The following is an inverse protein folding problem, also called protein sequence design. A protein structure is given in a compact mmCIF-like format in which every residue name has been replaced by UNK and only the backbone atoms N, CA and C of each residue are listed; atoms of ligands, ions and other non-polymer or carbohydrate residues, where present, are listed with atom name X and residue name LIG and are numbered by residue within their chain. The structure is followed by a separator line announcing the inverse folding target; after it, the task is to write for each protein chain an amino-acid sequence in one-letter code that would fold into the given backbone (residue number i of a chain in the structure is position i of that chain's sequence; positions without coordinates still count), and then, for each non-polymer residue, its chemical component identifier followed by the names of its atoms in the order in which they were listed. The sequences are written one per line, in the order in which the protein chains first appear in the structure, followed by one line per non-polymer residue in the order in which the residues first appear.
data_IF_856464611323
#
_entry.id   IF_856464611323
#
_cell.length_a   1.000
_cell.length_b   1.000
_cell.length_c   1.000
_cell.angle_alpha   90.00
_cell.angle_beta   90.00
_cell.angle_gamma   90.00
#
_symmetry.space_group_name_H-M   'P 1'
#
loop_
_entity.id
_entity.type
_entity.pdbx_description
1 polymer ?
#
# COMPACT_ATOMS: atom_id res chain seq x y z
N UNK A 1 -36.22 54.42 19.73
CA UNK A 1 -36.14 53.13 19.85
C UNK A 1 -35.68 52.74 18.64
N UNK A 2 -34.38 52.06 18.36
CA UNK A 2 -33.53 51.29 17.63
C UNK A 2 -32.62 50.58 18.47
N UNK A 3 -33.01 49.25 18.24
CA UNK A 3 -32.17 48.24 19.24
C UNK A 3 -31.34 47.40 18.58
N UNK A 4 -30.02 47.96 19.13
CA UNK A 4 -29.03 47.51 18.26
C UNK A 4 -28.91 46.11 18.64
N UNK A 5 -29.01 44.90 18.24
CA UNK A 5 -28.69 44.04 17.91
C UNK A 5 -26.92 43.57 18.04
N UNK A 6 -26.60 43.55 19.07
CA UNK A 6 -25.67 43.12 19.20
C UNK A 6 -25.50 41.70 18.43
N UNK A 7 -25.44 41.17 17.40
CA UNK A 7 -24.98 39.55 16.82
C UNK A 7 -23.64 39.33 17.36
N UNK A 8 -23.61 38.11 19.09
CA UNK A 8 -22.49 37.80 19.26
C UNK A 8 -22.47 36.52 17.74
N UNK A 9 -21.59 36.18 17.03
CA UNK A 9 -21.66 35.35 16.10
C UNK A 9 -20.22 34.52 16.89
N UNK A 10 -20.57 33.75 17.45
CA UNK A 10 -19.99 32.20 17.91
C UNK A 10 -19.43 31.69 17.10
N UNK A 11 -18.07 32.03 16.94
CA UNK A 11 -16.77 31.40 15.65
C UNK A 11 -17.24 30.07 16.13
N UNK A 12 -17.61 29.23 16.19
CA UNK A 12 -17.22 27.69 16.17
C UNK A 12 -16.12 27.40 15.59
N UNK A 13 -14.83 26.96 15.84
CA UNK A 13 -13.97 27.01 15.75
C UNK A 13 -14.33 25.38 15.69
N UNK A 14 -14.17 24.52 14.37
CA UNK A 14 -14.27 23.60 13.81
C UNK A 14 -12.75 23.03 13.97
N UNK A 15 -12.48 22.50 14.73
CA UNK A 15 -11.10 21.51 14.98
C UNK A 15 -10.94 20.41 14.08
N UNK A 16 -10.08 20.46 12.88
CA UNK A 16 -10.01 19.27 11.92
C UNK A 16 -9.56 18.07 13.20
N UNK A 17 -10.60 16.92 12.40
CA UNK A 17 -10.97 16.32 12.43
C UNK A 17 -9.24 15.20 12.49
N UNK A 18 -8.94 15.33 13.98
CA UNK A 18 -7.82 13.72 13.50
C UNK A 18 -7.95 12.48 12.90
N UNK A 19 -8.38 12.72 11.49
CA UNK A 19 -8.34 11.18 11.20
C UNK A 19 -7.23 10.49 11.90
N UNK A 20 -7.13 9.56 12.53
CA UNK A 20 -6.28 8.48 13.06
C UNK A 20 -5.91 7.54 11.58
N UNK A 21 -4.84 7.51 11.13
CA UNK A 21 -4.49 6.69 10.13
C UNK A 21 -4.49 5.32 10.78
N UNK A 22 -5.39 4.49 10.84
CA UNK A 22 -5.15 3.29 11.04
C UNK A 22 -4.21 2.18 10.70
N UNK A 23 -2.91 2.25 11.30
CA UNK A 23 -2.17 1.33 10.67
C UNK A 23 -2.80 -0.12 11.16
N UNK A 24 -3.34 -1.07 10.07
CA UNK A 24 -3.58 -1.98 9.71
C UNK A 24 -3.01 -3.23 10.56
N UNK A 25 -2.90 -4.07 11.22
CA UNK A 25 -2.00 -5.06 11.76
C UNK A 25 -2.19 -6.11 10.84
N UNK A 26 -1.32 -7.02 10.63
CA UNK A 26 -1.19 -8.11 9.88
C UNK A 26 -2.45 -8.89 10.77
N UNK A 27 -2.52 -9.11 11.52
CA UNK A 27 -3.57 -9.67 12.22
C UNK A 27 -4.90 -9.27 11.83
N UNK A 28 -5.18 -8.21 11.35
CA UNK A 28 -6.49 -7.73 10.85
C UNK A 28 -6.80 -7.69 9.42
N UNK A 29 -5.44 -7.99 8.51
CA UNK A 29 -5.39 -8.22 7.35
C UNK A 29 -5.53 -9.93 7.32
N UNK A 30 -5.08 -10.75 8.15
CA UNK A 30 -4.99 -11.88 8.39
C UNK A 30 -6.40 -12.24 8.35
N UNK A 31 -7.58 -11.47 9.16
CA UNK A 31 -8.80 -11.61 9.89
C UNK A 31 -9.87 -11.37 8.26
N UNK A 32 -9.44 -9.93 7.66
CA UNK A 32 -10.45 -9.88 6.49
C UNK A 32 -9.99 -10.82 5.68
N UNK A 33 -8.71 -11.56 5.19
CA UNK A 33 -8.62 -12.63 4.50
C UNK A 33 -9.33 -13.60 4.58
N UNK A 34 -9.42 -14.10 6.53
CA UNK A 34 -10.27 -15.55 6.39
C UNK A 34 -11.34 -14.86 6.75
N UNK A 35 -12.35 -13.82 6.54
CA UNK A 35 -13.28 -13.51 6.35
C UNK A 35 -13.82 -13.53 5.54
N UNK A 36 -13.18 -13.44 4.00
CA UNK A 36 -13.39 -13.51 2.90
C UNK A 36 -13.55 -14.53 1.66
N UNK A 37 -12.45 -15.45 2.61
CA UNK A 37 -11.98 -16.78 1.84
C UNK A 37 -11.80 -18.15 2.87
N UNK A 38 -12.51 -17.83 3.97
CA UNK A 38 -12.31 -19.23 5.10
C UNK A 38 -13.36 -19.98 4.09
N UNK A 39 -14.35 -19.54 4.48
CA UNK A 39 -15.61 -21.06 3.25
C UNK A 39 -14.64 -22.20 2.19
N UNK A 40 -14.47 -20.62 0.99
CA UNK A 40 -13.75 -21.34 0.29
C UNK A 40 -12.60 -21.73 0.61
N UNK A 41 -11.52 -21.70 0.81
CA UNK A 41 -10.53 -22.61 1.84
C UNK A 41 -10.57 -23.67 2.17
N UNK A 42 -11.66 -23.93 3.26
CA UNK A 42 -12.11 -24.48 3.77
C UNK A 42 -12.72 -26.40 2.96
N UNK A 43 -13.71 -25.40 2.13
CA UNK A 43 -13.86 -26.18 0.78
C UNK A 43 -13.24 -26.50 -0.27
N UNK A 44 -12.26 -25.95 -0.60
CA UNK A 44 -11.66 -25.91 -1.92
C UNK A 44 -10.09 -26.23 -1.87
N UNK A 45 -9.22 -25.74 -0.98
CA UNK A 45 -8.07 -26.18 -0.43
C UNK A 45 -7.58 -26.77 1.36
N UNK A 46 -8.47 -27.83 1.37
CA UNK A 46 -8.30 -28.61 2.97
C UNK A 46 -6.62 -29.09 2.42
N UNK A 47 -6.16 -29.26 3.66
CA UNK A 47 -4.58 -29.77 3.72
C UNK A 47 -3.80 -29.47 2.97
N UNK A 48 -3.76 -27.83 2.59
CA UNK A 48 -3.10 -27.03 2.22
C UNK A 48 -2.37 -26.44 2.81
N UNK A 49 -0.98 -26.09 3.37
CA UNK A 49 -0.08 -25.33 3.97
C UNK A 49 -1.08 -23.72 3.77
N UNK A 50 -1.23 -23.24 4.87
CA UNK A 50 -1.82 -21.53 4.31
C UNK A 50 -0.47 -20.57 4.47
N UNK A 51 0.60 -21.03 3.99
CA UNK A 51 1.72 -20.48 3.55
C UNK A 51 1.26 -19.53 2.21
N UNK A 52 1.89 -18.53 1.86
CA UNK A 52 1.72 -17.28 1.23
C UNK A 52 1.38 -18.37 -0.52
N UNK A 53 2.52 -19.08 -0.63
CA UNK A 53 2.64 -19.14 -1.82
C UNK A 53 1.69 -20.31 -2.22
N UNK A 54 1.30 -21.41 -1.03
CA UNK A 54 0.38 -22.30 -1.20
C UNK A 54 -0.82 -22.38 -1.67
N UNK A 55 -0.95 -21.72 -0.87
CA UNK A 55 -2.36 -20.59 -1.12
C UNK A 55 -2.99 -20.18 -1.83
N UNK A 56 -1.76 -19.60 -2.53
CA UNK A 56 -2.14 -18.79 -3.40
C UNK A 56 -2.12 -19.50 -4.47
N UNK A 57 -1.51 -20.50 -4.71
CA UNK A 57 -1.39 -21.41 -6.07
C UNK A 57 -2.93 -22.42 -5.90
N UNK A 58 -3.38 -22.96 -4.43
CA UNK A 58 -4.55 -23.11 -4.50
C UNK A 58 -5.88 -22.18 -4.87
N UNK A 59 -5.78 -21.11 -4.61
CA UNK A 59 -6.83 -20.75 -4.64
C UNK A 59 -7.14 -19.74 -6.30
N UNK A 60 -5.45 -19.90 -6.92
CA UNK A 60 -5.66 -19.36 -8.23
C UNK A 60 -6.51 -20.93 -9.13
N UNK A 61 -6.00 -22.24 -8.75
CA UNK A 61 -6.08 -23.40 -9.30
C UNK A 61 -7.92 -23.13 -9.87
N UNK A 62 -7.87 -22.96 -7.95
CA UNK A 62 -9.68 -23.08 -7.52
C UNK A 62 -10.86 -21.46 -8.12
N UNK A 63 -10.04 -20.69 -9.31
CA UNK A 63 -10.29 -19.32 -9.25
C UNK A 63 -11.84 -19.62 -10.07
N UNK A 64 -12.45 -20.94 -10.75
CA UNK A 64 -13.66 -20.60 -10.81
C UNK A 64 -14.93 -21.05 -9.71
N UNK A 65 -14.28 -21.69 -9.07
CA UNK A 65 -15.07 -22.27 -7.94
C UNK A 65 -15.45 -21.65 -6.79
N UNK A 66 -14.73 -20.88 -6.48
CA UNK A 66 -14.10 -19.48 -5.14
C UNK A 66 -15.44 -18.65 -5.02
N UNK A 67 -15.79 -18.15 -4.04
CA UNK A 67 -17.35 -17.13 -3.96
C UNK A 67 -16.26 -16.07 -4.73
N UNK A 68 -17.51 -14.95 -4.84
CA UNK A 68 -16.80 -13.72 -5.95
C UNK A 68 -16.38 -12.99 -4.74
N UNK A 69 -16.58 -13.28 -3.66
CA UNK A 69 -15.95 -12.17 -2.84
C UNK A 69 -14.77 -11.97 -2.24
N UNK A 70 -14.14 -13.91 -2.10
CA UNK A 70 -13.03 -14.18 -2.24
C UNK A 70 -11.80 -13.64 -3.55
N UNK A 71 -12.65 -13.98 -4.19
CA UNK A 71 -12.15 -13.65 -5.91
C UNK A 71 -11.56 -12.01 -5.89
N UNK A 72 -12.59 -10.95 -5.51
CA UNK A 72 -11.78 -10.21 -5.69
C UNK A 72 -11.08 -9.93 -4.44
N UNK A 73 -11.50 -10.27 -2.68
CA UNK A 73 -10.62 -9.31 -1.81
C UNK A 73 -8.97 -10.16 -1.82
N UNK A 74 -8.87 -11.16 -2.54
CA UNK A 74 -7.81 -11.97 -2.45
C UNK A 74 -7.12 -11.78 -3.79
N UNK A 75 -6.98 -11.64 -4.72
CA UNK A 75 -7.03 -11.68 -6.08
C UNK A 75 -6.52 -9.80 -6.54
N UNK A 76 -7.49 -8.92 -5.70
CA UNK A 76 -6.95 -7.49 -5.80
C UNK A 76 -6.29 -7.44 -5.16
N UNK A 77 -5.76 -8.12 -3.98
CA UNK A 77 -4.81 -7.84 -2.88
C UNK A 77 -3.35 -8.07 -3.45
N UNK A 78 -3.51 -8.78 -3.82
CA UNK A 78 -2.16 -9.77 -4.43
C UNK A 78 -1.93 -8.80 -5.98
N UNK A 79 -2.82 -8.54 -6.82
CA UNK A 79 -2.61 -7.55 -7.68
C UNK A 79 -1.97 -6.25 -7.21
N UNK A 80 -2.33 -5.81 -6.40
CA UNK A 80 -2.23 -4.69 -5.41
C UNK A 80 -0.10 -4.57 -5.36
N UNK A 81 -0.67 -6.20 -4.20
CA UNK A 81 0.91 -5.99 -4.02
C UNK A 81 2.32 -6.22 -4.95
N UNK A 82 1.69 -6.97 -5.90
CA UNK A 82 2.36 -7.07 -7.18
C UNK A 82 2.53 -5.41 -7.92
N UNK A 83 1.72 -4.62 -8.06
CA UNK A 83 2.04 -3.47 -8.59
C UNK A 83 3.11 -2.30 -7.58
N UNK A 84 2.74 -2.18 -6.54
CA UNK A 84 4.16 -2.26 -5.15
C UNK A 84 5.34 -2.34 -5.69
N UNK A 85 5.47 -3.47 -5.75
CA UNK A 85 6.83 -4.43 -5.61
C UNK A 85 7.06 -3.77 -7.26
N UNK A 86 6.76 -3.98 -8.30
CA UNK A 86 6.93 -3.76 -9.66
C UNK A 86 7.64 -1.82 -9.59
N UNK A 87 6.78 -1.27 -8.68
CA UNK A 87 7.19 0.00 -8.77
C UNK A 87 8.60 0.42 -7.86
N UNK A 88 8.46 -0.65 -6.30
CA UNK A 88 10.31 -0.36 -6.10
C UNK A 88 11.48 -1.04 -7.23
N UNK A 89 10.80 -2.17 -7.96
CA UNK A 89 12.10 -2.32 -8.48
C UNK A 89 12.16 -1.19 -10.12
N UNK A 90 11.16 -0.26 -10.34
CA UNK A 90 11.46 0.47 -11.27
C UNK A 90 11.96 1.64 -10.51
N UNK A 91 11.87 1.81 -9.47
CA UNK A 91 12.78 3.34 -8.54
C UNK A 91 14.12 2.72 -8.34
N UNK A 92 14.52 1.19 -8.22
CA UNK A 92 15.45 0.59 -8.38
C UNK A 92 16.76 0.60 -10.16
N UNK A 93 15.83 0.40 -10.85
CA UNK A 93 17.02 0.48 -11.67
C UNK A 93 16.78 2.26 -12.73
N UNK A 94 15.30 2.71 -12.35
CA UNK A 94 15.52 4.28 -12.90
C UNK A 94 16.50 5.03 -11.98
N UNK A 95 16.39 4.67 -10.71
CA UNK A 95 17.58 5.86 -9.83
C UNK A 95 18.91 5.18 -9.54
N UNK A 96 19.82 4.04 -10.43
CA UNK A 96 20.62 3.32 -10.06
C UNK A 96 21.93 4.12 -10.21
N UNK A 97 22.15 5.09 -10.78
CA UNK A 97 23.38 6.21 -10.75
C UNK A 97 23.17 7.17 -9.46
N UNK A 98 22.05 7.24 -9.52
CA UNK A 98 21.57 8.18 -8.10
C UNK A 98 21.43 7.42 -6.43
N UNK A 99 21.62 5.97 -6.70
CA UNK A 99 21.60 5.49 -5.43
C UNK A 99 23.09 5.33 -4.93
N UNK A 100 24.15 4.48 -5.98
CA UNK A 100 25.80 4.57 -6.16
C UNK A 100 26.18 6.00 -5.81
N UNK A 101 26.09 7.17 -6.24
CA UNK A 101 27.08 7.99 -7.06
C UNK A 101 26.71 9.49 -6.42
N UNK A 102 25.18 9.30 -5.86
CA UNK A 102 24.51 10.37 -5.48
C UNK A 102 24.09 10.63 -3.63
N UNK A 103 23.33 8.77 -3.23
CA UNK A 103 23.36 8.26 -1.78
C UNK A 103 24.23 7.27 -1.42
N UNK A 104 25.37 7.28 -2.28
CA UNK A 104 25.64 6.26 -1.54
C UNK A 104 25.85 4.87 -1.06
N UNK A 105 24.55 4.39 -1.51
CA UNK A 105 23.96 3.31 -1.48
C UNK A 105 23.91 1.96 -2.46
N UNK A 106 23.37 0.86 -2.24
CA UNK A 106 23.52 -0.20 -2.91
C UNK A 106 22.42 -0.13 -3.52
N UNK A 107 22.13 -0.58 -4.83
CA UNK A 107 20.69 -0.91 -5.77
C UNK A 107 20.55 -2.26 -5.30
N UNK A 108 21.21 -3.05 -4.23
CA UNK A 108 20.36 -4.53 -3.75
C UNK A 108 19.86 -4.48 -2.52
N UNK A 109 19.85 -2.76 -2.31
CA UNK A 109 19.08 -2.38 -0.83
C UNK A 109 18.79 -0.87 -1.04
N UNK A 110 17.91 -0.78 -2.37
CA UNK A 110 17.34 0.14 -2.94
C UNK A 110 16.58 0.90 -1.46
N UNK A 111 15.84 0.39 -1.08
CA UNK A 111 14.96 0.70 0.48
C UNK A 111 15.97 1.88 1.67
N UNK A 112 16.96 1.54 0.98
CA UNK A 112 18.00 1.51 2.45
C UNK A 112 18.27 3.82 1.67
N UNK A 113 18.47 3.63 0.42
CA UNK A 113 18.26 4.82 -0.75
C UNK A 113 17.74 5.95 -0.80
N UNK A 114 16.15 5.15 -0.68
CA UNK A 114 14.89 6.16 -0.79
C UNK A 114 14.64 6.95 -0.29
N UNK A 115 15.06 7.25 1.90
CA UNK A 115 15.22 9.02 2.01
C UNK A 115 16.42 9.56 1.55
N UNK A 116 17.27 9.39 1.02
CA UNK A 116 18.09 9.99 0.55
C UNK A 116 17.48 10.56 -1.12
N UNK A 117 17.06 9.63 -1.68
CA UNK A 117 16.58 9.58 -2.98
C UNK A 117 15.39 10.85 -3.14
N UNK A 118 14.63 11.07 -2.22
CA UNK A 118 13.69 11.93 -1.89
C UNK A 118 13.94 13.22 -1.50
N UNK A 119 15.09 13.20 -0.62
CA UNK A 119 15.87 14.44 -0.10
C UNK A 119 17.07 14.81 -1.21
N UNK A 120 17.44 14.27 -1.93
CA UNK A 120 18.19 14.72 -2.83
C UNK A 120 17.95 15.49 -4.14
N UNK A 121 18.75 16.68 -3.86
CA UNK A 121 18.79 17.47 -5.03
C UNK A 121 19.51 17.18 -6.61
N UNK A 122 19.07 17.57 -7.78
CA UNK A 122 19.51 16.89 -9.29
C UNK A 122 19.34 15.49 -9.20
N UNK A 123 18.28 15.10 -8.86
CA UNK A 123 18.19 13.67 -9.65
C UNK A 123 17.60 13.34 -11.20
N UNK A 124 18.09 12.36 -11.73
CA UNK A 124 17.85 12.60 -12.67
C UNK A 124 16.08 12.74 -13.33
N UNK A 125 15.44 12.94 -14.00
CA UNK A 125 14.27 13.24 -14.67
C UNK A 125 13.14 11.53 -14.60
N UNK A 126 13.78 10.50 -14.95
CA UNK A 126 13.61 9.37 -14.92
C UNK A 126 13.28 8.77 -13.54
N UNK A 127 14.38 8.93 -13.06
CA UNK A 127 14.94 8.82 -11.33
C UNK A 127 13.57 9.41 -10.86
N UNK A 128 13.34 10.76 -10.87
CA UNK A 128 12.10 11.67 -10.05
C UNK A 128 10.65 10.90 -10.03
N UNK A 129 10.79 11.19 -11.60
CA UNK A 129 9.23 10.50 -12.09
C UNK A 129 9.26 9.41 -11.21
N UNK A 130 9.91 8.15 -10.93
CA UNK A 130 9.76 6.78 -10.83
C UNK A 130 9.81 7.01 -9.04
N UNK A 131 10.27 8.02 -8.22
CA UNK A 131 10.27 8.09 -6.80
C UNK A 131 8.74 8.67 -7.14
N UNK A 132 7.88 9.66 -7.91
CA UNK A 132 6.50 9.95 -7.91
C UNK A 132 5.59 8.63 -7.98
N UNK A 133 5.72 8.38 -9.32
CA UNK A 133 4.67 6.95 -9.52
C UNK A 133 4.58 6.24 -7.92
N UNK A 134 6.08 5.60 -7.69
CA UNK A 134 5.86 4.69 -6.29
C UNK A 134 5.24 5.36 -5.28
N UNK A 135 5.48 6.83 -5.16
CA UNK A 135 4.21 7.09 -4.39
C UNK A 135 5.56 7.55 -3.20
N UNK A 136 6.73 7.76 -3.19
CA UNK A 136 7.65 8.50 -2.44
C UNK A 136 7.59 9.71 -2.34
N UNK A 137 7.10 10.55 -1.27
CA UNK A 137 7.18 11.88 -0.30
C UNK A 137 7.96 11.82 0.98
#
# INVERSE_FOLDING_TARGET
MVRGGFFLFVIALTAPSLAVAETMSFGDSAAQLAKACGADITANCRGVNLDATRLKECLSRNRDVISPQCKETYFSTLDTIQKRIAARVTVANACTREIVKVCNGSTKETSKAVPCLVAAKGVSRNCAQAINDAGYQ
#
